data_IF_227595369197
#
_entry.id   IF_227595369197
#
_cell.length_a   1.000
_cell.length_b   1.000
_cell.length_c   1.000
_cell.angle_alpha   90.00
_cell.angle_beta   90.00
_cell.angle_gamma   90.00
#
_symmetry.space_group_name_H-M   'P 1'
#
loop_
_entity.id
_entity.type
_entity.pdbx_description
1 polymer ?
#
# COMPACT_ATOMS: atom_id res chain seq x y z
N UNK A 1 2.50 15.85 5.03
CA UNK A 1 2.79 13.83 4.96
C UNK A 1 1.60 13.76 5.92
N UNK A 2 2.15 13.80 7.12
CA UNK A 2 1.57 13.73 8.79
C UNK A 2 -0.19 14.09 8.02
N UNK A 3 -0.42 14.91 8.11
CA UNK A 3 -1.47 15.41 7.88
C UNK A 3 -2.53 14.53 7.26
N UNK A 4 -1.77 13.71 6.15
CA UNK A 4 -2.61 13.05 4.89
C UNK A 4 -2.43 11.64 5.19
N UNK A 5 -1.34 10.97 6.65
CA UNK A 5 -1.89 9.91 7.14
C UNK A 5 -3.12 10.22 8.29
N UNK A 6 -2.89 10.89 9.10
CA UNK A 6 -3.87 11.06 9.80
C UNK A 6 -5.58 11.25 8.96
N UNK A 7 -5.94 11.87 7.93
CA UNK A 7 -6.85 12.10 7.34
C UNK A 7 -8.01 10.49 7.00
N UNK A 8 -6.70 9.34 6.28
CA UNK A 8 -6.92 8.19 6.26
C UNK A 8 -7.32 7.41 7.33
N UNK A 9 -6.68 7.67 8.54
CA UNK A 9 -6.35 7.18 9.75
C UNK A 9 -8.07 7.62 10.56
N UNK A 10 -8.72 8.57 10.05
CA UNK A 10 -9.88 9.15 10.79
C UNK A 10 -10.50 8.10 9.58
N UNK A 11 -10.41 7.97 8.81
CA UNK A 11 -11.77 6.96 7.34
C UNK A 11 -11.38 5.27 7.75
N UNK A 12 -10.56 4.84 8.55
CA UNK A 12 -9.86 3.19 8.64
C UNK A 12 -9.11 3.48 7.37
N UNK A 13 -7.84 3.17 7.57
CA UNK A 13 -6.99 3.19 6.29
C UNK A 13 -7.01 1.91 5.68
N UNK A 14 -6.72 2.06 4.32
CA UNK A 14 -7.04 1.02 3.14
C UNK A 14 -6.15 0.55 2.15
N UNK A 15 -5.23 -0.67 2.47
CA UNK A 15 -4.54 -1.16 1.70
C UNK A 15 -4.57 -2.49 0.38
N UNK A 16 -4.72 -1.83 -0.14
CA UNK A 16 -4.75 -2.69 -1.88
C UNK A 16 -3.35 -3.94 -1.71
N UNK A 17 -3.85 -5.40 -1.42
CA UNK A 17 -2.85 -6.43 -1.70
C UNK A 17 -3.26 -7.00 -2.91
N UNK A 18 -2.31 -7.72 -3.42
CA UNK A 18 -2.49 -8.17 -5.26
C UNK A 18 -1.54 -9.10 -5.31
N UNK A 19 -1.41 -10.40 -6.59
CA UNK A 19 -0.60 -11.08 -6.58
C UNK A 19 0.78 -10.69 -6.98
N UNK A 20 0.36 -9.62 -7.98
CA UNK A 20 1.62 -9.14 -8.06
C UNK A 20 2.58 -8.03 -7.58
N UNK A 21 2.36 -7.81 -6.24
CA UNK A 21 2.62 -6.80 -5.14
C UNK A 21 1.96 -5.52 -5.66
N UNK A 22 1.59 -4.32 -4.67
CA UNK A 22 0.96 -3.50 -4.60
C UNK A 22 1.50 -1.78 -3.95
N UNK A 23 2.23 -1.47 -4.39
CA UNK A 23 3.01 -0.09 -3.70
C UNK A 23 1.63 0.31 -2.39
N UNK A 24 1.97 0.52 -1.64
CA UNK A 24 1.14 1.56 -0.47
C UNK A 24 1.13 3.02 -0.49
N UNK A 25 -0.28 3.50 -0.38
CA UNK A 25 -0.27 4.85 -0.56
C UNK A 25 -1.36 5.22 0.98
N UNK A 26 -0.98 6.52 1.50
CA UNK A 26 0.34 7.08 1.64
C UNK A 26 1.53 6.43 1.42
N UNK A 27 2.65 7.53 1.12
CA UNK A 27 3.98 5.76 1.14
C UNK A 27 4.53 6.33 2.30
N UNK A 28 5.17 5.50 2.59
CA UNK A 28 5.60 5.14 4.32
C UNK A 28 7.46 6.30 4.08
N UNK A 29 7.20 7.06 4.76
CA UNK A 29 8.29 7.71 4.23
C UNK A 29 8.16 8.87 6.12
N UNK A 30 9.87 8.50 6.25
CA UNK A 30 10.78 9.02 7.73
C UNK A 30 11.51 10.22 7.38
N UNK A 31 11.71 10.79 8.21
CA UNK A 31 13.05 11.93 8.50
C UNK A 31 13.58 11.48 9.86
N UNK A 32 14.69 10.84 9.56
CA UNK A 32 15.63 10.69 10.55
C UNK A 32 16.87 11.75 10.72
N UNK A 33 17.15 11.81 12.03
CA UNK A 33 17.98 13.05 12.40
C UNK A 33 18.77 12.41 13.89
N UNK A 34 20.02 12.99 13.94
CA UNK A 34 20.76 12.73 15.15
C UNK A 34 21.28 11.30 14.80
N UNK A 35 21.39 11.12 13.84
CA UNK A 35 22.70 9.88 13.63
C UNK A 35 24.04 9.83 13.89
N UNK A 36 24.65 8.94 14.14
CA UNK A 36 26.26 8.96 13.76
C UNK A 36 27.03 8.87 12.43
N UNK A 37 27.33 10.11 11.45
CA UNK A 37 27.92 9.48 10.51
C UNK A 37 29.00 9.33 9.96
N UNK A 38 29.69 8.63 11.03
CA UNK A 38 30.61 7.64 10.70
C UNK A 38 30.04 6.48 11.04
N UNK A 39 29.34 6.03 11.56
CA UNK A 39 28.90 4.69 11.99
C UNK A 39 27.41 4.23 10.48
N UNK A 40 27.65 2.79 10.65
CA UNK A 40 26.98 2.01 9.56
C UNK A 40 25.90 1.65 10.23
N UNK A 41 24.31 1.62 9.66
CA UNK A 41 23.09 1.50 10.03
C UNK A 41 22.36 0.79 9.04
N UNK A 42 21.71 -0.27 9.28
CA UNK A 42 20.93 -1.18 8.04
C UNK A 42 19.22 -0.34 9.17
N UNK A 43 18.62 0.17 7.58
CA UNK A 43 16.87 0.07 8.08
C UNK A 43 16.38 -0.69 7.83
N UNK A 44 15.02 -1.29 8.49
CA UNK A 44 14.11 -2.07 8.17
C UNK A 44 12.73 -1.47 8.13
N UNK A 45 11.74 -2.65 7.33
CA UNK A 45 10.47 -2.47 8.27
C UNK A 45 9.87 -3.25 7.76
N UNK A 46 9.17 -3.85 8.75
CA UNK A 46 8.00 -4.99 9.09
C UNK A 46 6.75 -4.55 9.34
N UNK A 47 5.70 -5.70 9.06
CA UNK A 47 4.03 -4.99 9.14
C UNK A 47 3.51 -6.39 10.26
N UNK A 48 3.36 -5.82 11.44
CA UNK A 48 2.91 -6.36 13.14
C UNK A 48 1.02 -6.88 12.62
N UNK A 49 0.36 -8.05 12.62
CA UNK A 49 -0.52 -7.75 12.93
C UNK A 49 -0.88 -7.18 14.17
N UNK A 50 -2.32 -6.47 14.12
CA UNK A 50 -2.75 -5.36 15.37
C UNK A 50 -3.56 -6.49 15.82
N UNK A 51 -4.39 -7.26 15.32
CA UNK A 51 -4.90 -8.62 16.40
C UNK A 51 -5.41 -9.80 15.63
N UNK A 52 -5.70 -10.41 16.43
CA UNK A 52 -6.20 -12.42 15.62
C UNK A 52 -7.69 -12.16 15.86
N UNK A 53 -8.08 -11.18 14.92
CA UNK A 53 -9.43 -10.89 13.81
C UNK A 53 -9.02 -11.04 12.65
N UNK A 54 -10.13 -11.31 11.84
CA UNK A 54 -10.59 -11.32 10.42
C UNK A 54 -11.78 -10.43 10.81
N UNK A 55 -11.56 -9.56 9.86
CA UNK A 55 -12.70 -8.13 10.07
C UNK A 55 -13.59 -8.83 8.46
N UNK A 56 -14.89 -8.19 8.58
CA UNK A 56 -15.73 -7.65 7.26
C UNK A 56 -16.42 -6.47 6.97
N UNK A 57 -16.28 -5.81 5.98
CA UNK A 57 -17.20 -4.60 6.14
C UNK A 57 -18.72 -4.38 5.74
N UNK A 58 -19.00 -3.59 7.23
CA UNK A 58 -21.06 -3.53 6.69
C UNK A 58 -21.01 -2.36 6.28
N UNK A 59 -21.99 -2.37 4.67
CA UNK A 59 -21.98 -1.04 3.93
C UNK A 59 -22.78 -0.71 4.37
N UNK A 60 -23.84 -0.89 5.16
CA UNK A 60 -25.04 -0.51 5.73
C UNK A 60 -25.13 1.03 6.84
N UNK A 61 -24.18 0.19 7.81
CA UNK A 61 -23.63 0.57 8.75
C UNK A 61 -22.30 1.50 8.41
N UNK A 62 -21.75 1.51 7.18
CA UNK A 62 -20.60 2.21 6.75
C UNK A 62 -18.96 1.85 7.63
N UNK A 63 -19.10 0.56 8.51
CA UNK A 63 -18.45 -0.18 9.57
C UNK A 63 -17.60 -1.05 9.04
N UNK A 64 -16.77 -1.38 10.41
CA UNK A 64 -15.70 -2.83 9.83
C UNK A 64 -15.83 -3.71 11.37
N UNK A 65 -16.70 -4.57 10.66
CA UNK A 65 -17.07 -5.55 11.94
C UNK A 65 -16.16 -7.03 11.78
N UNK A 66 -16.27 -7.95 13.08
CA UNK A 66 -15.28 -8.62 13.44
C UNK A 66 -15.94 -9.76 12.68
N UNK A 67 -15.21 -10.85 11.38
CA UNK A 67 -16.18 -11.75 11.22
C UNK A 67 -15.61 -13.21 11.67
N UNK A 68 -14.43 -13.24 12.47
CA UNK A 68 -13.92 -14.77 13.23
C UNK A 68 -12.45 -14.32 13.29
N UNK A 69 -11.91 -15.38 13.84
CA UNK A 69 -10.21 -15.30 14.24
C UNK A 69 -9.47 -15.27 12.60
N UNK A 70 -8.63 -14.76 13.07
CA UNK A 70 -7.56 -14.34 12.29
C UNK A 70 -6.74 -15.82 11.45
N UNK A 71 -7.27 -15.36 10.03
CA UNK A 71 -6.23 -16.48 9.24
C UNK A 71 -4.82 -16.68 9.96
N UNK A 72 -4.86 -18.24 10.19
CA UNK A 72 -3.01 -18.50 10.84
C UNK A 72 -1.94 -18.43 9.73
N UNK A 73 -1.30 -17.15 9.94
CA UNK A 73 0.15 -16.64 9.20
C UNK A 73 0.84 -17.77 9.61
N UNK A 74 1.46 -18.54 8.75
CA UNK A 74 2.74 -19.20 8.72
C UNK A 74 4.27 -18.37 9.37
N UNK A 75 4.59 -18.99 10.13
CA UNK A 75 5.58 -17.83 11.02
C UNK A 75 6.80 -18.06 10.47
N UNK A 76 7.37 -17.50 9.26
CA UNK A 76 8.27 -18.12 8.78
C UNK A 76 9.32 -17.40 7.74
N UNK A 77 8.63 -16.38 6.97
CA UNK A 77 8.81 -16.00 5.70
C UNK A 77 9.61 -13.95 5.53
N UNK A 78 9.65 -13.89 7.12
CA UNK A 78 10.01 -12.07 6.97
C UNK A 78 11.26 -11.67 7.25
N UNK A 79 11.91 -12.87 7.75
CA UNK A 79 13.48 -12.55 7.89
C UNK A 79 14.89 -12.62 6.93
N UNK A 80 13.75 -13.01 5.40
CA UNK A 80 14.63 -12.97 4.41
C UNK A 80 15.40 -12.32 3.94
N UNK A 81 14.78 -10.98 3.95
CA UNK A 81 15.28 -9.74 2.74
C UNK A 81 14.71 -8.24 3.19
N UNK A 82 16.06 -7.42 2.89
CA UNK A 82 15.99 -6.21 2.84
C UNK A 82 15.18 -5.36 1.68
N UNK A 83 14.17 -4.54 2.63
CA UNK A 83 13.31 -4.08 1.78
C UNK A 83 13.30 -2.11 1.57
N UNK A 84 13.39 -1.73 0.21
CA UNK A 84 13.80 -0.63 0.14
C UNK A 84 12.33 0.05 0.33
N UNK A 85 12.62 1.22 0.97
CA UNK A 85 10.85 1.80 1.48
C UNK A 85 10.15 2.13 -0.27
N UNK A 86 10.71 2.70 -0.97
CA UNK A 86 10.37 3.24 -2.42
C UNK A 86 9.43 1.90 -3.16
N UNK A 87 10.06 0.51 -3.32
CA UNK A 87 10.27 -0.43 -3.82
C UNK A 87 9.17 -1.32 -3.36
N UNK A 88 8.44 -0.85 -2.14
CA UNK A 88 8.33 -2.04 -1.15
C UNK A 88 6.44 -2.31 -1.27
N UNK A 89 6.59 -3.21 -1.93
CA UNK A 89 4.63 -3.66 -2.20
C UNK A 89 4.36 -4.68 -1.67
N UNK A 90 3.00 -4.82 -0.80
CA UNK A 90 1.89 -5.65 -0.58
C UNK A 90 1.28 -6.56 -1.46
N UNK A 91 1.42 -7.77 -0.82
CA UNK A 91 0.93 -9.37 -1.46
C UNK A 91 -0.06 -9.79 -0.89
N UNK A 92 -0.55 -10.79 -1.37
CA UNK A 92 -1.72 -11.93 -0.72
C UNK A 92 -1.46 -13.23 -1.33
N UNK A 93 0.31 -13.03 -2.28
CA UNK A 93 0.51 -14.44 -2.67
C UNK A 93 1.70 -15.08 -1.31
N UNK A 94 1.22 -16.26 -0.86
CA UNK A 94 1.76 -16.82 0.15
C UNK A 94 3.44 -17.28 -0.39
N UNK A 95 3.31 -17.67 -1.78
CA UNK A 95 4.57 -18.35 -2.34
C UNK A 95 5.14 -17.14 -3.22
N UNK A 96 5.46 -15.84 -2.62
CA UNK A 96 5.89 -14.70 -3.30
C UNK A 96 7.04 -15.01 -3.66
N UNK A 97 8.07 -15.59 -4.04
CA UNK A 97 9.83 -15.49 -4.24
C UNK A 97 10.22 -14.25 -4.50
N UNK A 98 9.62 -12.70 -5.08
CA UNK A 98 10.17 -11.93 -5.53
C UNK A 98 10.14 -10.94 -4.12
N UNK A 99 10.40 -11.33 -2.89
CA UNK A 99 10.28 -10.88 -1.91
C UNK A 99 9.25 -9.25 -1.49
N UNK A 100 7.86 -9.59 -1.88
CA UNK A 100 7.00 -8.94 -1.38
C UNK A 100 7.05 -9.34 -0.14
N UNK A 101 5.82 -8.11 0.45
CA UNK A 101 5.83 -7.94 2.01
C UNK A 101 3.80 -9.04 1.94
N UNK A 102 4.15 -10.24 2.45
CA UNK A 102 2.90 -10.85 2.22
C UNK A 102 1.84 -10.73 3.51
N UNK A 103 0.50 -10.07 3.09
CA UNK A 103 -0.31 -10.12 4.01
C UNK A 103 -1.58 -10.97 3.67
N UNK A 104 -2.60 -11.31 4.93
CA UNK A 104 -3.63 -11.51 4.84
C UNK A 104 -4.92 -10.51 4.27
N UNK A 105 -5.79 -10.87 3.07
CA UNK A 105 -6.32 -9.87 3.35
C UNK A 105 -7.86 -9.69 4.39
N UNK A 106 -8.03 -8.47 4.68
CA UNK A 106 -9.23 -8.38 5.52
C UNK A 106 -8.63 -8.59 7.29
N UNK A 107 -7.31 -8.32 7.09
CA UNK A 107 -6.39 -8.45 8.59
C UNK A 107 -6.14 -6.89 8.29
N UNK A 108 -5.96 -6.40 10.27
CA UNK A 108 -5.20 -4.83 10.30
C UNK A 108 -4.15 -5.17 10.59
N UNK A 109 -2.77 -4.40 10.44
CA UNK A 109 -1.92 -4.25 10.04
C UNK A 109 -1.50 -3.18 11.07
N UNK A 110 0.05 -3.33 11.60
CA UNK A 110 0.55 -1.83 12.11
C UNK A 110 1.84 -2.10 11.36
N UNK A 111 2.50 -1.13 10.74
CA UNK A 111 3.89 -0.99 9.98
C UNK A 111 4.94 -0.69 10.84
N UNK A 112 5.74 -1.10 11.09
CA UNK A 112 7.17 -0.76 11.79
C UNK A 112 8.18 -0.26 11.10
N UNK A 113 8.97 0.65 11.84
CA UNK A 113 10.04 1.14 10.97
C UNK A 113 11.16 0.64 11.99
N UNK A 114 12.82 0.10 11.57
CA UNK A 114 13.67 -0.57 12.67
C UNK A 114 15.10 0.23 11.60
N UNK A 115 15.61 0.46 12.92
CA UNK A 115 17.12 1.41 13.10
C UNK A 115 17.86 0.24 13.81
N UNK A 116 18.72 -0.57 12.88
CA UNK A 116 20.00 -1.43 13.64
C UNK A 116 21.04 -0.55 13.40
N UNK A 117 22.02 -0.29 14.39
CA UNK A 117 23.30 0.05 14.31
C UNK A 117 24.03 -0.83 14.05
N UNK A 118 25.40 -1.28 12.76
CA UNK A 118 25.90 -2.06 12.64
C UNK A 118 27.06 -2.22 13.70
N UNK A 119 27.67 -2.81 14.56
CA UNK A 119 28.87 -2.58 15.30
C UNK A 119 29.92 -3.83 14.60
N UNK A 120 30.71 -2.74 14.08
CA UNK A 120 32.07 -3.58 13.58
C UNK A 120 32.80 -4.43 14.43
N UNK A 121 32.71 -4.90 15.33
CA UNK A 121 33.38 -5.81 16.51
C UNK A 121 32.82 -7.26 16.19
N UNK A 122 34.07 -7.96 16.15
CA UNK A 122 33.96 -9.68 15.78
C UNK A 122 32.47 -10.15 16.51
N UNK A 123 31.90 -9.85 17.96
CA UNK A 123 31.22 -9.90 18.55
C UNK A 123 29.77 -9.82 18.64
N UNK A 124 29.38 -8.80 17.48
CA UNK A 124 27.94 -7.73 17.29
C UNK A 124 26.76 -8.54 17.26
N UNK A 125 26.57 -9.93 17.28
CA UNK A 125 25.54 -10.64 17.42
C UNK A 125 25.25 -11.03 18.66
N UNK A 126 26.10 -10.62 19.93
CA UNK A 126 25.74 -10.38 21.26
C UNK A 126 25.23 -9.50 21.62
N UNK A 127 25.33 -8.16 21.22
CA UNK A 127 25.09 -6.82 21.31
C UNK A 127 23.70 -7.16 20.64
N UNK A 128 22.87 -7.31 19.69
CA UNK A 128 21.90 -7.40 18.55
C UNK A 128 20.88 -6.70 19.67
N UNK A 129 20.33 -7.21 20.70
CA UNK A 129 19.57 -6.56 21.12
C UNK A 129 19.36 -4.98 21.88
N UNK A 130 21.08 -4.53 22.29
CA UNK A 130 20.91 -3.08 22.11
C UNK A 130 21.30 -2.18 21.43
N UNK A 131 21.29 -2.82 19.72
CA UNK A 131 21.68 -1.79 18.91
C UNK A 131 20.87 -1.80 18.01
N UNK A 132 19.36 -1.84 18.66
CA UNK A 132 18.18 -2.00 17.82
C UNK A 132 17.17 -1.27 18.29
N UNK A 133 16.76 0.14 17.41
CA UNK A 133 15.31 0.81 17.74
C UNK A 133 13.92 0.46 16.33
N UNK A 134 13.01 0.22 17.16
CA UNK A 134 11.60 0.06 16.67
C UNK A 134 11.00 1.54 16.76
N UNK A 135 10.08 1.69 15.84
CA UNK A 135 9.62 2.87 15.85
C UNK A 135 8.00 2.72 15.16
N UNK A 136 6.99 2.97 15.93
CA UNK A 136 6.04 2.62 15.14
C UNK A 136 4.78 4.11 15.26
N UNK A 137 4.42 4.19 14.33
CA UNK A 137 2.92 5.70 14.07
C UNK A 137 1.70 4.71 13.98
N UNK A 138 0.83 5.18 15.47
CA UNK A 138 -0.35 4.51 15.34
C UNK A 138 -1.44 4.86 14.03
N UNK A 139 -1.33 6.13 13.36
CA UNK A 139 -1.79 7.01 12.09
C UNK A 139 -1.24 6.19 10.89
N UNK A 140 -0.41 5.25 11.33
CA UNK A 140 -0.17 4.13 9.35
C UNK A 140 -0.75 2.89 9.82
N UNK A 141 -1.49 2.51 11.05
CA UNK A 141 -2.21 1.40 11.14
C UNK A 141 -3.53 1.44 9.79
N UNK A 142 -3.60 0.33 8.99
CA UNK A 142 -4.55 -0.34 7.90
C UNK A 142 -5.01 -1.63 7.88
N UNK A 143 -6.30 -1.34 7.36
CA UNK A 143 -6.42 -3.35 6.69
C UNK A 143 -6.23 -3.29 5.51
N UNK A 144 -5.63 -4.37 5.37
CA UNK A 144 -5.53 -5.12 3.85
C UNK A 144 -6.17 -5.13 3.16
N UNK A 145 -6.82 -5.02 2.14
CA UNK A 145 -8.21 -5.70 1.41
C UNK A 145 -7.32 -6.03 -0.05
N UNK A 146 -8.52 -6.94 -0.61
CA UNK A 146 -8.18 -7.03 -2.29
C UNK A 146 -8.84 -5.94 -3.33
N UNK A 147 -10.08 -5.26 -2.25
CA UNK A 147 -10.43 -4.32 -2.96
C UNK A 147 -10.94 -3.19 -2.15
N UNK A 148 -11.33 -1.97 -2.07
CA UNK A 148 -11.67 -0.64 -1.18
C UNK A 148 -13.22 -1.10 -1.07
N UNK A 149 -13.36 -0.88 0.41
CA UNK A 149 -14.76 -1.66 1.14
C UNK A 149 -15.28 0.20 1.61
N UNK A 150 -14.46 1.09 1.63
CA UNK A 150 -15.34 2.42 2.69
C UNK A 150 -15.13 2.86 0.75
N UNK A 151 -16.04 3.71 0.00
CA UNK A 151 -16.07 4.71 -0.81
C UNK A 151 -15.26 5.85 -0.33
N UNK A 152 -15.42 6.39 0.78
CA UNK A 152 -14.44 7.54 1.17
C UNK A 152 -13.17 7.34 1.01
N UNK A 153 -12.62 6.66 1.52
CA UNK A 153 -11.04 6.16 1.20
C UNK A 153 -10.73 5.80 -0.73
N UNK A 154 -11.26 5.63 -1.00
CA UNK A 154 -11.10 5.69 -2.77
C UNK A 154 -11.20 6.90 -2.97
N UNK A 155 -12.34 8.19 -2.68
CA UNK A 155 -12.20 9.65 -2.92
C UNK A 155 -11.31 9.37 -2.72
N UNK A 156 -10.62 9.71 -1.27
CA UNK A 156 -9.73 10.37 -0.61
C UNK A 156 -8.50 9.79 -1.95
N UNK A 157 -8.02 8.58 -1.79
CA UNK A 157 -7.29 8.06 -2.68
C UNK A 157 -7.15 8.87 -3.82
N UNK A 158 -8.12 8.92 -4.92
CA UNK A 158 -7.92 9.22 -5.81
C UNK A 158 -7.64 10.99 -6.20
N UNK A 159 -8.06 11.83 -4.88
CA UNK A 159 -7.81 12.83 -4.47
C UNK A 159 -6.46 13.57 -4.62
N UNK A 160 -5.90 12.73 -3.62
CA UNK A 160 -4.62 13.10 -2.91
C UNK A 160 -3.25 12.38 -4.18
N UNK A 161 -3.77 11.16 -4.87
CA UNK A 161 -2.68 10.63 -5.42
C UNK A 161 -2.54 11.27 -6.76
N UNK A 162 -1.63 11.75 -7.16
CA UNK A 162 -1.54 12.26 -8.55
C UNK A 162 -1.45 11.18 -9.70
N UNK A 163 -1.22 9.92 -9.65
CA UNK A 163 -1.35 9.28 -10.49
C UNK A 163 -2.68 8.80 -11.00
N UNK A 164 -3.45 8.66 -9.50
CA UNK A 164 -4.56 8.75 -9.72
C UNK A 164 -5.46 9.56 -10.44
N UNK A 165 -4.90 10.91 -9.87
CA UNK A 165 -6.16 12.27 -10.61
C UNK A 165 -5.82 12.45 -11.94
N UNK A 166 -4.90 12.47 -12.62
CA UNK A 166 -4.24 12.57 -13.47
C UNK A 166 -5.20 11.86 -14.54
N UNK A 167 -5.14 10.40 -14.06
CA UNK A 167 -6.04 8.98 -14.84
C UNK A 167 -7.45 9.44 -15.16
N UNK A 168 -8.03 10.27 -14.02
CA UNK A 168 -9.41 10.03 -13.73
C UNK A 168 -9.52 11.33 -14.45
N UNK A 169 -8.98 12.89 -14.87
CA UNK A 169 -9.43 13.87 -15.20
C UNK A 169 -9.36 13.83 -16.90
N UNK A 170 -8.00 12.24 -17.30
CA UNK A 170 -8.16 12.21 -18.59
C UNK A 170 -9.54 11.36 -19.10
N UNK A 171 -10.07 10.29 -18.12
CA UNK A 171 -11.06 9.72 -18.34
C UNK A 171 -12.69 11.06 -18.59
N UNK A 172 -12.25 11.93 -17.74
CA UNK A 172 -13.36 12.72 -17.84
C UNK A 172 -13.19 14.03 -18.94
N UNK A 173 -12.47 14.18 -19.42
CA UNK A 173 -11.99 14.77 -20.94
C UNK A 173 -12.54 14.24 -21.94
N UNK A 174 -11.57 12.94 -22.01
CA UNK A 174 -12.44 11.95 -23.42
C UNK A 174 -13.75 11.74 -23.25
N UNK A 175 -14.52 11.73 -22.18
CA UNK A 175 -16.08 11.65 -21.96
C UNK A 175 -16.38 12.66 -22.68
N UNK A 176 -16.13 14.07 -22.10
CA UNK A 176 -16.40 14.90 -22.65
C UNK A 176 -16.06 15.51 -24.07
N UNK A 177 -15.59 14.65 -25.01
CA UNK A 177 -15.01 14.69 -26.56
C UNK A 177 -15.79 14.25 -27.15
N UNK A 178 -16.73 12.73 -26.18
CA UNK A 178 -17.39 12.11 -26.52
C UNK A 178 -18.72 12.66 -26.69
N UNK A 179 -19.16 13.09 -25.61
CA UNK A 179 -20.54 13.98 -25.72
C UNK A 179 -20.57 15.48 -26.70
N UNK A 180 -19.31 16.56 -27.32
CA UNK A 180 -19.33 16.44 -28.32
C UNK A 180 -19.45 16.12 -29.34
N UNK A 181 -19.20 15.05 -29.58
CA UNK A 181 -19.26 14.47 -31.06
C UNK A 181 -20.79 14.20 -31.10
N UNK A 182 -21.29 13.48 -30.24
CA UNK A 182 -23.09 12.87 -30.90
C UNK A 182 -23.84 13.76 -30.89
N UNK A 183 -23.42 15.44 -31.38
CA UNK A 183 -24.19 16.59 -31.58
C UNK A 183 -25.07 16.79 -33.12
N UNK A 184 -24.33 15.67 -34.00
CA UNK A 184 -24.60 15.95 -35.14
C UNK A 184 -24.44 14.50 -35.81
N UNK A 185 -26.09 13.77 -36.15
CA UNK A 185 -26.44 13.08 -36.93
C UNK A 185 -27.82 12.34 -36.51
N UNK A 186 -29.11 12.73 -36.98
CA UNK A 186 -30.06 11.94 -36.55
C UNK A 186 -30.06 10.27 -37.18
N UNK A 187 -31.33 9.39 -36.08
CA UNK A 187 -31.80 8.45 -36.97
C UNK A 187 -30.96 7.01 -37.73
N UNK A 188 -30.87 5.73 -36.86
CA UNK A 188 -31.77 4.91 -36.67
C UNK A 188 -31.22 3.60 -36.18
N UNK A 189 -32.21 2.96 -35.33
CA UNK A 189 -32.83 1.73 -34.85
C UNK A 189 -31.89 0.68 -34.53
N UNK A 190 -31.66 0.35 -33.18
CA UNK A 190 -31.15 -1.01 -33.14
C UNK A 190 -30.36 -2.20 -32.95
N UNK A 191 -30.44 -2.78 -31.63
CA UNK A 191 -29.81 -4.31 -31.40
C UNK A 191 -27.72 -3.75 -30.69
N UNK A 192 -27.77 -3.73 -29.76
CA UNK A 192 -27.19 -5.03 -29.36
C UNK A 192 -27.07 -5.11 -27.33
N UNK A 193 -28.16 -5.80 -26.98
CA UNK A 193 -27.39 -6.40 -25.78
C UNK A 193 -25.74 -7.01 -25.62
N UNK A 194 -25.63 -6.83 -24.24
CA UNK A 194 -25.05 -7.55 -23.84
C UNK A 194 -23.43 -7.60 -24.01
N UNK A 195 -22.45 -8.03 -22.67
CA UNK A 195 -21.12 -8.68 -22.62
C UNK A 195 -20.21 -7.96 -23.26
N UNK A 196 -19.10 -7.52 -22.06
CA UNK A 196 -17.46 -8.10 -21.87
C UNK A 196 -17.27 -7.79 -20.34
N UNK A 197 -17.23 -8.21 -19.91
CA UNK A 197 -16.39 -9.05 -18.74
C UNK A 197 -15.16 -9.12 -19.66
N UNK A 198 -14.18 -8.43 -18.90
CA UNK A 198 -12.66 -8.63 -18.68
C UNK A 198 -12.20 -8.33 -20.04
N UNK A 199 -11.23 -6.96 -19.68
CA UNK A 199 -10.05 -7.01 -20.09
C UNK A 199 -8.80 -6.24 -20.12
N UNK A 200 -7.58 -7.37 -18.98
CA UNK A 200 -6.22 -6.52 -19.10
C UNK A 200 -5.65 -5.76 -20.47
N UNK A 201 -5.35 -4.36 -20.08
CA UNK A 201 -3.55 -4.21 -21.24
C UNK A 201 -3.25 -3.36 -20.19
N UNK A 202 -2.00 -3.49 -19.73
CA UNK A 202 -0.60 -2.84 -19.61
C UNK A 202 -0.51 -1.40 -19.86
N UNK A 203 0.02 -0.53 -19.59
CA UNK A 203 0.73 0.26 -20.05
C UNK A 203 2.00 0.62 -19.15
N UNK A 204 3.23 0.74 -20.08
CA UNK A 204 4.17 1.55 -19.41
C UNK A 204 5.58 1.56 -18.50
N UNK A 205 6.53 1.07 -18.27
CA UNK A 205 7.87 1.72 -17.55
C UNK A 205 7.84 3.47 -17.42
N UNK A 206 8.35 3.77 -16.49
CA UNK A 206 9.44 4.73 -16.23
C UNK A 206 10.53 4.92 -15.90
N UNK A 207 11.46 5.17 -16.28
CA UNK A 207 12.99 4.81 -15.90
C UNK A 207 13.43 6.42 -14.77
N UNK A 208 13.76 6.32 -13.83
CA UNK A 208 14.26 7.87 -13.18
C UNK A 208 15.52 7.06 -12.12
N UNK A 209 16.92 7.79 -13.06
CA UNK A 209 17.69 8.18 -12.18
C UNK A 209 17.87 8.80 -10.92
N UNK A 210 18.15 8.40 -9.92
CA UNK A 210 18.62 9.41 -8.82
C UNK A 210 20.36 9.52 -8.64
N UNK A 211 20.47 10.70 -9.02
CA UNK A 211 21.54 11.31 -8.82
C UNK A 211 21.97 12.01 -7.46
N UNK A 212 22.65 11.29 -6.80
CA UNK A 212 22.95 12.08 -5.39
C UNK A 212 23.25 13.51 -5.98
N UNK A 213 22.71 14.82 -5.13
CA UNK A 213 23.73 16.25 -5.40
C UNK A 213 23.60 16.31 -3.81
N UNK A 214 24.86 16.67 -3.42
CA UNK A 214 25.24 17.57 -2.23
C UNK A 214 24.82 18.50 -1.69
#
# INVERSE_FOLDING_TARGET
MQSLWQQFDQLGTEMIVTKAGRRMFPTFQVRISGMDPVAEYVLLMDFIPVDDKRYRYAFHSSSWLVAGRADVAAPTQWMKQTVSFDSLKLTNNLLDDNGHMILNSMHRYQPRFHVVYVDPTPNSHLNAQRNFSSFSFPETRFMAVTAYQNHRITQLKIASNPSIREFVCRIYDSRERLSTKEKWGSSTNTLYLHRLKMLKVSIFKVLLFIRCGF
#
